data_IF_147367188678
#
_entry.id   IF_147367188678
#
_cell.length_a   1.000
_cell.length_b   1.000
_cell.length_c   1.000
_cell.angle_alpha   90.00
_cell.angle_beta   90.00
_cell.angle_gamma   90.00
#
_symmetry.space_group_name_H-M   'P 1'
#
loop_
_entity.id
_entity.type
_entity.pdbx_description
1 polymer ?
#
# COMPACT_ATOMS: atom_id res chain seq x y z
N UNK A 1 4.42 -22.22 15.12
CA UNK A 1 2.90 -21.50 14.76
C UNK A 1 2.50 -22.03 13.32
N UNK A 2 1.04 -22.15 13.18
CA UNK A 2 0.38 -22.53 11.92
C UNK A 2 0.09 -21.58 11.01
N UNK A 3 0.42 -21.05 9.67
CA UNK A 3 0.40 -20.17 8.62
C UNK A 3 -1.23 -19.87 8.46
N UNK A 4 -1.86 -18.93 8.36
CA UNK A 4 -3.15 -18.20 7.62
C UNK A 4 -3.33 -19.30 6.75
N UNK A 5 -4.79 -19.69 7.02
CA UNK A 5 -5.25 -19.85 5.24
C UNK A 5 -5.73 -18.57 5.00
N UNK A 6 -6.03 -18.63 3.18
CA UNK A 6 -6.21 -17.52 2.75
C UNK A 6 -7.43 -17.05 2.87
N UNK A 7 -8.84 -18.05 3.66
CA UNK A 7 -9.54 -17.22 4.06
C UNK A 7 -9.48 -16.73 5.65
N UNK A 8 -8.57 -17.04 6.64
CA UNK A 8 -8.36 -16.16 7.27
C UNK A 8 -7.47 -15.26 7.78
N UNK A 9 -6.87 -15.04 6.23
CA UNK A 9 -6.02 -13.89 6.13
C UNK A 9 -7.22 -12.66 5.48
N UNK A 10 -8.23 -12.63 4.59
CA UNK A 10 -9.08 -12.59 4.18
C UNK A 10 -10.24 -11.90 5.63
N UNK A 11 -10.53 -12.36 6.06
CA UNK A 11 -11.49 -12.25 7.76
C UNK A 11 -10.50 -11.05 8.41
N UNK A 12 -8.95 -11.60 8.72
CA UNK A 12 -8.32 -10.41 9.58
C UNK A 12 -8.24 -9.33 8.85
N UNK A 13 -7.99 -9.57 7.37
CA UNK A 13 -7.65 -8.07 6.70
C UNK A 13 -9.35 -7.37 6.72
N UNK A 14 -10.38 -7.92 6.73
CA UNK A 14 -11.73 -7.02 7.10
C UNK A 14 -11.87 -6.48 8.64
N UNK A 15 -11.60 -7.70 9.37
CA UNK A 15 -11.38 -6.48 10.44
C UNK A 15 -10.70 -5.64 10.62
N UNK A 16 -9.41 -5.40 10.31
CA UNK A 16 -8.98 -3.80 10.11
C UNK A 16 -9.28 -3.41 9.35
N UNK A 17 -9.66 -3.36 8.06
CA UNK A 17 -10.84 -2.40 7.26
C UNK A 17 -11.77 -1.90 8.15
N UNK A 18 -12.67 -2.86 8.91
CA UNK A 18 -13.75 -2.59 9.87
C UNK A 18 -13.10 -1.19 10.74
N UNK A 19 -12.08 -1.48 11.46
CA UNK A 19 -11.18 -0.67 12.15
C UNK A 19 -11.11 1.06 11.84
N UNK A 20 -10.56 0.69 10.50
CA UNK A 20 -10.32 1.98 9.69
C UNK A 20 -11.14 2.60 9.27
N UNK A 21 -12.32 2.13 8.69
CA UNK A 21 -13.35 2.74 8.63
C UNK A 21 -14.15 3.45 9.35
N UNK A 22 -14.26 2.38 10.86
CA UNK A 22 -15.08 3.20 12.05
C UNK A 22 -13.74 4.77 12.07
N UNK A 23 -12.73 4.41 11.92
CA UNK A 23 -11.70 5.69 12.26
C UNK A 23 -12.05 6.91 11.34
N UNK A 24 -11.99 6.44 10.14
CA UNK A 24 -12.30 7.36 9.23
C UNK A 24 -13.80 8.12 9.25
N UNK A 25 -15.03 7.19 9.22
CA UNK A 25 -16.62 8.25 9.59
C UNK A 25 -16.24 8.89 11.19
N UNK A 26 -15.48 8.42 11.75
CA UNK A 26 -15.17 8.87 13.33
C UNK A 26 -14.87 10.77 12.95
N UNK A 27 -13.78 10.52 11.92
CA UNK A 27 -12.86 11.65 11.97
C UNK A 27 -13.68 12.75 10.57
N UNK A 28 -14.36 12.24 10.03
CA UNK A 28 -15.11 12.61 8.52
C UNK A 28 -13.74 12.99 7.54
N UNK A 29 -13.24 11.77 7.41
CA UNK A 29 -11.89 11.55 6.61
C UNK A 29 -12.40 10.40 5.50
N UNK A 30 -12.01 10.91 4.06
CA UNK A 30 -13.09 10.22 2.64
C UNK A 30 -11.34 9.28 2.52
N UNK A 31 -12.06 8.26 2.57
CA UNK A 31 -11.11 6.99 1.82
C UNK A 31 -12.11 5.92 1.11
N UNK A 32 -11.65 5.66 -0.17
CA UNK A 32 -12.20 4.45 -0.63
C UNK A 32 -11.42 3.05 -1.37
N UNK A 33 -12.61 2.36 -1.15
CA UNK A 33 -12.26 0.84 -1.88
C UNK A 33 -11.31 0.85 -2.79
N UNK A 34 -10.21 0.41 -3.71
CA UNK A 34 -9.68 0.60 -4.41
C UNK A 34 -9.02 -0.71 -5.09
N UNK A 35 -8.18 -0.74 -6.34
CA UNK A 35 -7.55 -2.10 -6.94
C UNK A 35 -8.73 -3.24 -6.98
N UNK A 36 -8.28 -4.42 -6.44
CA UNK A 36 -8.72 -5.71 -6.58
C UNK A 36 -9.77 -5.41 -5.35
N UNK A 37 -9.87 -4.97 -4.48
CA UNK A 37 -10.39 -4.68 -3.67
C UNK A 37 -11.89 -4.10 -4.15
N UNK A 38 -11.73 -2.79 -4.83
CA UNK A 38 -13.03 -2.67 -5.62
C UNK A 38 -13.61 -3.16 -6.39
N UNK A 39 -13.06 -3.97 -7.22
CA UNK A 39 -13.33 -5.01 -8.33
C UNK A 39 -13.99 -6.20 -7.09
N UNK A 40 -13.43 -6.67 -6.31
CA UNK A 40 -14.52 -7.91 -5.21
C UNK A 40 -15.65 -7.06 -5.02
N UNK A 41 -15.86 -5.98 -4.14
CA UNK A 41 -17.01 -4.82 -3.75
C UNK A 41 -18.07 -4.69 -5.21
N UNK A 42 -17.47 -4.71 -6.01
CA UNK A 42 -19.04 -4.66 -7.31
C UNK A 42 -19.14 -6.37 -8.15
N UNK A 43 -18.14 -6.62 -8.26
CA UNK A 43 -18.18 -8.33 -9.31
C UNK A 43 -18.21 -9.17 -7.58
N UNK A 44 -18.28 -9.24 -6.46
CA UNK A 44 -18.35 -10.52 -5.75
C UNK A 44 -18.80 -10.46 -4.46
N UNK A 45 -18.82 -8.74 -4.48
CA UNK A 45 -19.77 -8.70 -2.93
C UNK A 45 -19.11 -8.78 -1.63
N UNK A 46 -17.80 -8.70 -2.03
CA UNK A 46 -16.61 -9.37 -1.04
C UNK A 46 -15.51 -9.36 -1.61
N UNK A 47 -14.37 -10.48 -0.92
CA UNK A 47 -13.29 -10.05 -1.68
C UNK A 47 -13.23 -11.32 -2.85
N UNK A 48 -11.83 -10.88 -4.25
CA UNK A 48 -12.32 -11.54 -5.16
C UNK A 48 -11.72 -13.27 -4.75
N UNK A 49 -12.07 -14.44 -5.03
CA UNK A 49 -12.42 -15.38 -4.09
C UNK A 49 -10.61 -16.24 -3.78
N UNK A 50 -9.64 -15.89 -4.47
CA UNK A 50 -7.74 -15.88 -4.83
C UNK A 50 -7.14 -14.69 -4.08
N UNK A 51 -8.02 -13.67 -3.67
CA UNK A 51 -7.17 -12.47 -3.19
C UNK A 51 -7.11 -12.73 -2.01
N UNK A 52 -5.86 -11.93 -2.03
CA UNK A 52 -5.28 -11.94 0.18
C UNK A 52 -5.16 -10.48 0.77
N UNK A 53 -5.09 -9.60 -0.09
CA UNK A 53 -5.39 -8.40 0.42
C UNK A 53 -6.12 -7.58 0.48
N UNK A 54 -6.56 -6.17 0.88
CA UNK A 54 -6.89 -4.76 0.66
C UNK A 54 -6.68 -3.71 0.45
N UNK A 55 -6.83 -2.87 -0.40
CA UNK A 55 -6.43 -1.39 -0.93
C UNK A 55 -7.58 -0.59 -0.75
N UNK A 56 -7.25 0.45 0.04
CA UNK A 56 -7.88 1.40 -0.27
C UNK A 56 -7.20 2.27 -0.53
N UNK A 57 -7.71 3.79 -1.22
CA UNK A 57 -7.02 5.15 -1.59
C UNK A 57 -7.48 6.37 -0.63
N UNK A 58 -6.95 7.70 -0.26
CA UNK A 58 -7.56 8.29 0.10
C UNK A 58 -6.51 9.68 -0.40
N UNK A 59 -7.81 10.68 -0.80
CA UNK A 59 -7.35 12.13 -1.14
C UNK A 59 -5.93 12.75 -0.35
N UNK A 60 -5.15 12.83 -0.43
CA UNK A 60 -3.88 13.81 0.10
C UNK A 60 -4.22 14.21 1.69
N UNK A 61 -4.95 15.39 1.71
CA UNK A 61 -5.40 15.87 2.41
C UNK A 61 -5.96 14.82 3.83
N UNK A 62 -6.86 13.93 3.24
CA UNK A 62 -7.10 13.39 3.91
C UNK A 62 -6.51 11.96 4.98
N UNK A 63 -5.69 11.49 4.03
CA UNK A 63 -4.66 10.63 4.70
C UNK A 63 -3.50 11.13 4.94
N UNK A 64 -3.21 12.57 4.89
CA UNK A 64 -2.80 13.67 6.27
C UNK A 64 -2.80 13.00 7.81
N UNK A 65 -4.40 14.21 7.82
CA UNK A 65 -5.17 13.85 9.06
C UNK A 65 -5.05 11.94 9.07
N UNK A 66 -5.50 11.58 8.79
CA UNK A 66 -5.63 10.03 8.91
C UNK A 66 -4.08 9.89 9.61
N UNK A 67 -2.63 9.73 9.27
CA UNK A 67 -1.70 9.61 10.01
C UNK A 67 -1.34 10.44 11.13
N UNK A 68 -1.58 11.59 11.04
CA UNK A 68 -1.61 12.34 12.38
C UNK A 68 -2.47 12.08 13.35
N UNK A 69 -3.56 11.60 12.91
CA UNK A 69 -4.85 10.81 14.07
C UNK A 69 -3.78 9.51 14.78
N UNK A 70 -3.65 8.75 13.47
CA UNK A 70 -3.09 7.51 14.18
C UNK A 70 -1.78 7.70 14.76
N UNK A 71 -0.84 8.65 15.07
CA UNK A 71 0.04 9.01 15.93
C UNK A 71 -0.01 9.81 16.90
N UNK A 72 -0.87 10.13 17.47
CA UNK A 72 -1.59 11.08 18.07
C UNK A 72 -2.18 9.59 19.22
N UNK A 73 -2.94 8.96 18.49
CA UNK A 73 -3.75 7.69 19.10
C UNK A 73 -3.07 6.72 19.46
N UNK A 74 -1.59 6.32 19.29
CA UNK A 74 -1.28 5.26 18.77
C UNK A 74 -1.38 4.20 20.06
N UNK A 75 -1.29 4.79 21.10
CA UNK A 75 -1.69 3.54 22.30
C UNK A 75 -3.23 3.18 22.25
N UNK A 76 -3.94 3.70 22.04
CA UNK A 76 -5.50 3.39 22.17
C UNK A 76 -5.40 2.74 21.17
N UNK A 77 -4.78 2.77 19.98
CA UNK A 77 -5.00 1.97 18.69
C UNK A 77 -4.56 0.48 19.01
N UNK A 78 -4.07 0.29 19.49
CA UNK A 78 -3.26 -0.88 20.11
C UNK A 78 -4.59 -2.09 19.86
N UNK A 79 -4.72 -3.52 19.60
CA UNK A 79 -2.86 -3.90 18.50
C UNK A 79 -2.70 -3.55 17.46
N UNK A 80 -3.84 -2.33 16.57
CA UNK A 80 -3.46 -1.77 15.55
C UNK A 80 -2.47 -0.88 15.18
N UNK A 81 -1.87 -0.51 14.49
CA UNK A 81 -0.86 0.75 13.87
C UNK A 81 -1.37 0.78 12.18
N UNK A 82 -0.93 2.66 12.28
CA UNK A 82 -0.39 3.00 10.65
C UNK A 82 1.28 2.56 10.89
N UNK A 83 1.39 2.19 9.63
CA UNK A 83 3.07 2.14 9.89
C UNK A 83 3.17 2.91 8.69
N UNK A 84 4.25 3.98 8.78
CA UNK A 84 5.15 4.79 7.33
C UNK A 84 6.90 4.64 7.51
N UNK A 85 6.94 4.90 6.35
CA UNK A 85 8.68 4.79 6.59
C UNK A 85 8.93 5.70 7.97
N UNK A 86 8.14 7.11 8.30
CA UNK A 86 9.00 8.00 9.15
C UNK A 86 8.12 7.15 10.83
N UNK A 87 7.52 6.21 11.01
CA UNK A 87 6.95 5.10 11.86
C UNK A 87 8.38 4.12 12.32
N UNK A 88 8.72 3.74 10.82
CA UNK A 88 9.71 2.63 10.96
C UNK A 88 10.84 2.77 9.65
N UNK A 89 11.94 3.24 9.62
CA UNK A 89 13.43 3.78 9.03
C UNK A 89 13.19 2.52 8.03
N UNK A 90 12.90 1.17 8.72
CA UNK A 90 13.29 0.11 7.89
C UNK A 90 11.88 -0.07 6.79
N UNK A 91 11.21 0.47 7.18
CA UNK A 91 9.73 0.28 5.93
C UNK A 91 10.13 0.52 4.68
N UNK A 92 9.85 0.06 3.95
CA UNK A 92 10.33 -0.27 2.68
C UNK A 92 8.83 -0.07 1.51
N UNK A 93 7.86 0.46 2.02
CA UNK A 93 6.97 0.81 0.29
C UNK A 93 6.49 2.16 1.09
N UNK A 94 6.20 3.03 -0.11
CA UNK A 94 5.82 4.27 -0.43
C UNK A 94 4.40 4.59 0.33
N UNK A 95 3.95 3.98 0.97
CA UNK A 95 2.40 4.10 0.86
C UNK A 95 2.59 3.42 2.33
N UNK A 96 1.28 4.23 2.77
CA UNK A 96 1.06 3.68 4.63
C UNK A 96 0.40 2.35 4.17
N UNK A 97 0.05 1.73 5.61
CA UNK A 97 -0.28 0.29 5.83
C UNK A 97 -0.73 0.02 7.50
N UNK A 98 -2.31 0.23 6.96
CA UNK A 98 -2.74 0.20 8.58
C UNK A 98 -2.59 -1.20 8.97
N UNK A 99 -1.92 -2.08 10.06
CA UNK A 99 -1.87 -3.26 10.41
C UNK A 99 -2.43 -3.92 11.74
N UNK A 100 -2.44 -4.98 12.04
CA UNK A 100 -2.35 -6.02 13.27
C UNK A 100 -1.30 -6.31 13.61
N UNK A 101 -0.49 -5.97 14.63
CA UNK A 101 0.40 -6.51 15.34
C UNK A 101 0.45 -7.42 16.28
N UNK A 102 -1.12 -7.98 16.18
CA UNK A 102 -0.97 -10.05 16.91
C UNK A 102 -0.34 -10.49 15.73
N UNK A 103 -0.42 -10.28 14.30
CA UNK A 103 -0.09 -10.97 13.18
C UNK A 103 1.78 -11.03 12.72
N UNK A 104 2.55 -11.99 12.20
CA UNK A 104 3.75 -11.45 11.77
C UNK A 104 3.21 -11.81 10.07
N UNK A 105 3.86 -10.99 8.97
CA UNK A 105 4.01 -11.13 8.02
C UNK A 105 5.20 -10.98 7.57
N UNK A 106 5.65 -12.06 6.52
CA UNK A 106 7.08 -12.24 6.04
C UNK A 106 6.71 -12.46 4.43
N UNK A 107 7.65 -11.69 3.56
CA UNK A 107 7.95 -11.66 1.81
C UNK A 107 8.88 -12.54 1.91
N UNK A 108 8.75 -13.16 0.76
CA UNK A 108 9.93 -14.01 0.21
C UNK A 108 11.13 -12.72 -0.59
N UNK A 109 12.78 -12.63 0.22
CA UNK A 109 13.03 -12.36 -0.44
C UNK A 109 13.20 -10.77 0.15
N UNK A 110 12.20 -10.56 1.01
CA UNK A 110 12.18 -8.82 1.36
C UNK A 110 12.46 -8.98 2.94
N UNK A 111 13.47 -7.91 3.15
CA UNK A 111 13.78 -7.82 4.64
C UNK A 111 12.47 -7.81 5.77
N UNK A 112 12.82 -8.37 6.83
CA UNK A 112 11.51 -8.69 7.98
C UNK A 112 11.70 -6.81 8.61
N UNK A 113 10.48 -5.88 8.67
CA UNK A 113 10.66 -4.94 9.73
C UNK A 113 9.59 -4.45 10.42
N UNK A 114 8.74 -6.07 10.80
CA UNK A 114 7.67 -6.27 11.91
C UNK A 114 6.52 -5.63 11.55
N UNK A 115 6.05 -6.43 10.28
CA UNK A 115 4.54 -5.82 9.85
C UNK A 115 3.57 -6.78 10.33
N UNK A 116 2.45 -6.69 10.52
CA UNK A 116 1.54 -7.34 10.89
C UNK A 116 0.69 -7.25 10.10
N UNK A 117 -0.13 -8.24 9.70
CA UNK A 117 -1.94 -8.23 8.44
C UNK A 117 -2.06 -7.07 8.50
N UNK A 118 -2.43 -6.56 6.92
CA UNK A 118 -2.55 -5.32 7.06
C UNK A 118 -3.59 -4.93 6.04
N UNK A 119 -4.46 -3.51 5.88
CA UNK A 119 -4.82 -3.33 4.66
C UNK A 119 -4.08 -2.06 4.21
N UNK A 120 -3.12 -1.21 2.91
CA UNK A 120 -2.77 -0.59 1.85
C UNK A 120 -3.60 0.22 1.92
N UNK A 121 -2.83 1.72 2.18
CA UNK A 121 -3.50 3.22 2.08
C UNK A 121 -2.63 3.25 1.03
N UNK A 122 -3.70 3.73 -0.10
CA UNK A 122 -2.61 4.61 -1.27
C UNK A 122 -3.14 6.47 -1.24
N UNK A 123 -2.12 7.17 -0.94
CA UNK A 123 -2.39 8.27 -1.03
C UNK A 123 -2.77 8.85 -2.68
N UNK A 124 -3.46 9.56 -2.75
CA UNK A 124 -3.71 10.10 -4.20
C UNK A 124 -3.28 11.68 -4.22
N UNK A 125 -2.43 11.76 -5.05
CA UNK A 125 -1.59 13.23 -5.20
C UNK A 125 -2.19 14.15 -6.52
N UNK A 126 -1.70 15.32 -6.52
CA UNK A 126 -2.45 15.87 -7.93
C UNK A 126 -1.45 15.63 -8.95
N UNK A 127 -1.88 15.40 -9.98
CA UNK A 127 -1.06 14.94 -11.75
C UNK A 127 -1.33 15.85 -12.69
N UNK A 128 -1.81 16.91 -12.26
CA UNK A 128 -2.16 18.47 -13.33
C UNK A 128 -3.41 18.50 -13.99
N UNK A 129 -3.79 19.43 -14.95
CA UNK A 129 -4.89 19.64 -15.77
C UNK A 129 -4.84 19.33 -16.97
N UNK A 130 -4.12 18.89 -17.41
CA UNK A 130 -4.40 18.05 -18.69
C UNK A 130 -3.48 16.26 -18.45
N UNK A 131 -4.06 16.00 -19.76
CA UNK A 131 -3.85 14.44 -20.04
C UNK A 131 -2.05 14.40 -20.31
N UNK A 132 -1.47 15.13 -20.73
CA UNK A 132 -0.15 15.07 -21.33
C UNK A 132 0.39 15.52 -20.40
N UNK A 133 0.09 16.43 -19.24
CA UNK A 133 0.63 16.91 -17.92
C UNK A 133 0.87 15.95 -17.43
N UNK A 134 -0.18 15.08 -16.76
CA UNK A 134 -0.47 14.26 -15.43
C UNK A 134 0.33 13.02 -16.20
N UNK A 135 0.85 12.46 -17.74
CA UNK A 135 1.04 11.34 -17.97
C UNK A 135 3.05 11.72 -17.97
N UNK A 136 3.33 12.43 -18.08
CA UNK A 136 4.65 12.96 -18.19
C UNK A 136 4.64 13.25 -16.51
N UNK A 137 3.82 13.36 -15.38
CA UNK A 137 4.41 13.77 -14.33
C UNK A 137 4.52 12.61 -13.75
N UNK A 138 3.55 11.44 -13.95
CA UNK A 138 3.32 10.08 -13.20
C UNK A 138 5.13 9.31 -13.92
N UNK A 139 5.34 9.70 -15.04
CA UNK A 139 6.61 8.59 -15.07
C UNK A 139 7.92 9.46 -14.31
N UNK A 140 7.96 10.50 -13.41
CA UNK A 140 9.16 11.17 -12.70
C UNK A 140 10.00 10.14 -11.78
N UNK A 141 9.35 9.64 -11.09
CA UNK A 141 9.94 8.15 -9.70
C UNK A 141 10.76 7.19 -9.87
N UNK A 142 10.68 6.83 -11.26
CA UNK A 142 11.47 5.87 -11.37
C UNK A 142 12.85 4.94 -10.88
N UNK A 143 13.44 6.54 -10.91
CA UNK A 143 15.02 5.51 -9.80
C UNK A 143 14.73 5.81 -8.78
N UNK A 144 14.06 6.42 -7.73
CA UNK A 144 13.98 5.89 -6.71
C UNK A 144 13.25 4.77 -6.13
N UNK A 145 12.45 4.34 -6.85
CA UNK A 145 11.73 3.33 -6.55
C UNK A 145 12.48 1.57 -6.98
N UNK A 146 13.43 2.17 -7.56
CA UNK A 146 14.86 1.33 -8.01
C UNK A 146 15.83 0.83 -6.73
N UNK A 147 16.00 1.99 -6.05
CA UNK A 147 16.87 2.09 -4.91
C UNK A 147 15.48 1.74 -4.07
N UNK A 148 14.54 1.84 -3.75
CA UNK A 148 14.19 1.26 -2.45
C UNK A 148 13.88 0.22 -2.68
N UNK A 149 13.51 -0.83 -3.88
CA UNK A 149 13.64 -2.15 -3.95
C UNK A 149 15.07 -2.48 -4.10
N UNK A 150 16.22 -1.61 -4.02
CA UNK A 150 17.65 -2.29 -3.44
C UNK A 150 17.83 -2.29 -1.72
N UNK A 151 16.81 -1.46 -1.32
CA UNK A 151 16.72 -1.32 0.53
C UNK A 151 15.99 -2.20 1.19
N UNK A 152 14.83 -2.90 -0.04
CA UNK A 152 13.62 -3.87 0.41
C UNK A 152 14.40 -5.30 0.14
N UNK A 153 15.79 -5.66 -1.12
CA UNK A 153 15.67 -6.98 -1.01
C UNK A 153 16.81 -7.57 0.67
N UNK A 154 16.43 -8.45 0.72
CA UNK A 154 17.01 -9.30 2.10
C UNK A 154 18.29 -9.84 1.32
N UNK A 155 18.92 -10.00 0.15
CA UNK A 155 20.26 -10.37 -0.09
C UNK A 155 20.25 -9.67 -1.77
N UNK A 156 22.00 -8.87 -1.92
CA UNK A 156 22.24 -8.87 -3.29
C UNK A 156 22.19 -10.25 -4.27
N UNK A 157 21.54 -10.03 -5.41
CA UNK A 157 20.92 -10.65 -6.36
C UNK A 157 22.35 -10.12 -7.87
N UNK A 158 22.94 -11.07 -8.01
CA UNK A 158 23.60 -10.60 -9.28
C UNK A 158 23.15 -10.35 -10.38
N UNK A 159 23.47 -9.56 -11.45
CA UNK A 159 22.84 -8.75 -12.98
C UNK A 159 22.07 -9.96 -13.87
N UNK A 160 21.36 -10.01 -14.09
CA UNK A 160 20.89 -11.05 -15.36
C UNK A 160 21.18 -10.39 -16.83
N UNK A 161 21.94 -9.43 -16.64
CA UNK A 161 22.42 -9.34 -17.98
C UNK A 161 24.09 -9.20 -18.16
N UNK A 162 24.50 -10.28 -17.32
CA UNK A 162 25.87 -10.93 -17.51
C UNK A 162 26.75 -10.28 -16.70
N UNK A 163 27.86 -11.18 -16.08
CA UNK A 163 28.97 -10.75 -15.17
C UNK A 163 29.45 -9.42 -14.84
N UNK A 164 29.60 -8.72 -16.32
CA UNK A 164 30.16 -7.36 -16.19
C UNK A 164 29.65 -6.22 -15.44
N UNK A 165 28.13 -6.30 -15.98
CA UNK A 165 27.21 -5.46 -15.00
C UNK A 165 27.02 -5.43 -13.84
N UNK A 166 27.38 -6.74 -12.77
CA UNK A 166 27.31 -7.18 -11.38
C UNK A 166 28.24 -6.18 -10.42
N UNK A 167 29.42 -5.52 -10.91
CA UNK A 167 29.99 -4.43 -10.16
C UNK A 167 29.33 -3.03 -9.77
N UNK A 168 28.72 -3.08 -11.24
CA UNK A 168 27.98 -1.33 -10.82
C UNK A 168 26.36 -1.81 -10.12
N UNK A 169 25.96 -2.73 -10.84
CA UNK A 169 24.58 -3.16 -9.92
C UNK A 169 25.19 -3.28 -8.27
N UNK A 170 26.01 -3.84 -7.84
CA UNK A 170 26.07 -4.04 -6.23
C UNK A 170 26.82 -2.53 -5.76
N UNK A 171 27.39 -1.34 -6.56
CA UNK A 171 27.48 -0.39 -6.60
C UNK A 171 26.47 0.41 -5.49
N UNK A 172 25.18 0.43 -6.91
CA UNK A 172 24.11 1.38 -7.00
C UNK A 172 23.03 0.15 -5.63
N UNK A 173 23.44 -1.00 -5.13
CA UNK A 173 23.11 -1.67 -4.10
C UNK A 173 23.40 -0.84 -2.87
N UNK A 174 24.96 -1.28 -2.61
CA UNK A 174 25.30 -0.86 -1.57
C UNK A 174 25.09 0.69 -1.31
N UNK A 175 24.96 1.89 -2.50
CA UNK A 175 24.60 3.23 -2.00
C UNK A 175 23.31 3.64 -2.21
N UNK A 176 21.86 2.34 -2.08
CA UNK A 176 21.40 2.94 -1.81
C UNK A 176 20.85 2.13 -0.24
N UNK A 177 21.30 1.65 -0.02
CA UNK A 177 21.61 0.49 1.44
C UNK A 177 21.92 1.73 2.53
N UNK A 178 23.37 2.51 2.18
CA UNK A 178 23.48 3.34 2.69
C UNK A 178 22.99 4.55 3.20
N UNK A 179 21.85 5.14 2.23
CA UNK A 179 21.38 6.04 2.34
C UNK A 179 19.58 5.77 2.86
N UNK A 180 19.09 4.71 3.06
CA UNK A 180 18.46 3.88 3.46
C UNK A 180 16.82 4.08 2.67
N UNK A 181 15.74 2.89 2.94
CA UNK A 181 14.49 3.28 2.11
C UNK A 181 13.63 5.20 2.54
N UNK A 182 13.81 5.19 3.24
CA UNK A 182 13.28 6.58 3.94
C UNK A 182 14.08 8.01 3.03
N UNK A 183 15.18 7.93 2.51
CA UNK A 183 15.50 8.61 2.17
C UNK A 183 14.84 8.64 0.66
N UNK A 184 14.55 7.67 -0.06
CA UNK A 184 13.97 7.26 -1.79
C UNK A 184 12.88 7.57 -1.46
N UNK A 185 11.58 7.20 -0.12
CA UNK A 185 10.56 7.51 -0.18
C UNK A 185 10.07 9.05 0.10
N UNK A 186 10.96 9.31 0.93
CA UNK A 186 10.15 10.99 1.13
C UNK A 186 10.54 11.77 0.07
N UNK A 187 11.57 11.38 -1.10
CA UNK A 187 12.20 12.47 -1.93
C UNK A 187 10.88 12.15 -3.27
N UNK A 188 10.67 10.86 -3.37
CA UNK A 188 9.17 10.63 -3.77
C UNK A 188 7.71 11.41 -3.19
N UNK A 189 7.77 11.44 -2.05
CA UNK A 189 6.46 12.10 -1.23
C UNK A 189 6.74 13.67 -1.52
N UNK A 190 8.05 13.86 -1.45
CA UNK A 190 8.17 15.41 -1.68
C UNK A 190 8.34 15.78 -3.09
N UNK A 191 8.48 15.06 -4.17
CA UNK A 191 7.90 15.22 -5.43
C UNK A 191 6.58 15.20 -5.66
N UNK A 192 5.45 14.07 -5.00
CA UNK A 192 4.33 13.88 -5.36
C UNK A 192 3.39 15.11 -4.87
N UNK A 193 3.53 15.72 -3.75
CA UNK A 193 3.11 17.05 -2.69
C UNK A 193 3.63 18.27 -3.62
N UNK A 194 4.32 18.33 -4.70
CA UNK A 194 4.16 19.35 -5.66
C UNK A 194 3.26 20.11 -6.60
N UNK A 195 1.99 18.85 -6.69
CA UNK A 195 1.11 18.92 -7.37
C UNK A 195 -0.15 18.78 -6.13
N UNK A 196 -0.61 19.70 -5.69
CA UNK A 196 -2.12 19.68 -4.78
C UNK A 196 -3.25 18.55 -5.27
N UNK A 197 -3.61 17.96 -5.11
CA UNK A 197 -4.90 17.50 -5.15
C UNK A 197 -6.00 17.86 -5.46
N UNK A 198 -6.20 19.05 -4.79
CA UNK A 198 -7.55 19.99 -4.62
C UNK A 198 -7.68 20.80 -5.87
N UNK A 199 -6.14 21.54 -6.25
CA UNK A 199 -6.19 22.22 -7.52
C UNK A 199 -6.29 21.19 -8.78
N UNK A 200 -5.32 20.05 -8.92
CA UNK A 200 -5.82 19.59 -10.20
C UNK A 200 -6.70 18.61 -10.66
N UNK A 201 -7.07 18.50 -12.00
CA UNK A 201 -8.04 17.67 -12.56
C UNK A 201 -7.40 16.29 -12.59
N UNK A 202 -6.41 15.91 -12.78
CA UNK A 202 -5.96 14.64 -12.79
C UNK A 202 -5.31 14.02 -11.52
N UNK A 203 -5.63 13.09 -10.38
CA UNK A 203 -5.06 12.43 -9.63
C UNK A 203 -4.54 11.10 -9.50
N UNK A 204 -3.65 10.67 -9.04
CA UNK A 204 -3.53 9.34 -8.71
C UNK A 204 -2.04 8.98 -7.71
N UNK A 205 -2.11 7.61 -7.45
CA UNK A 205 -1.39 6.79 -6.92
C UNK A 205 0.06 7.49 -7.39
N UNK A 206 0.65 8.10 -7.45
CA UNK A 206 2.05 8.77 -8.00
C UNK A 206 3.64 8.38 -6.99
N UNK A 207 3.23 8.00 -6.12
CA UNK A 207 4.13 7.56 -4.82
C UNK A 207 4.13 5.77 -5.48
N UNK A 208 3.37 5.10 -5.80
CA UNK A 208 3.22 3.57 -5.88
C UNK A 208 3.63 3.04 -7.26
N UNK A 209 3.12 3.61 -8.06
CA UNK A 209 3.46 3.06 -9.55
C UNK A 209 3.85 4.31 -10.63
N UNK A 210 4.02 4.31 -11.57
CA UNK A 210 4.39 5.11 -12.78
C UNK A 210 3.89 5.18 -13.93
N UNK A 211 2.51 4.37 -14.06
CA UNK A 211 2.14 3.95 -14.90
C UNK A 211 0.51 5.10 -15.35
N UNK A 212 0.48 5.04 -16.20
CA UNK A 212 -0.73 6.18 -17.10
C UNK A 212 -2.08 5.54 -16.66
N UNK A 213 -2.37 3.88 -15.91
CA UNK A 213 -3.73 3.64 -15.26
C UNK A 213 -4.03 3.77 -14.12
N UNK A 214 -2.85 4.70 -13.32
CA UNK A 214 -2.85 4.62 -11.71
C UNK A 214 -3.31 6.21 -12.13
N UNK A 215 -3.69 6.96 -13.24
CA UNK A 215 -4.35 8.40 -12.96
C UNK A 215 -5.63 8.36 -13.45
N UNK A 216 -6.48 8.72 -12.68
CA UNK A 216 -8.04 9.38 -12.54
C UNK A 216 -8.38 10.58 -12.97
N UNK A 217 -9.68 10.90 -13.51
CA UNK A 217 -9.97 12.57 -13.45
C UNK A 217 -10.53 12.16 -11.25
N UNK A 218 -10.21 13.64 -10.81
CA UNK A 218 -10.50 14.14 -9.59
C UNK A 218 -12.26 14.16 -9.68
N UNK A 219 -13.18 14.43 -10.13
CA UNK A 219 -14.18 13.81 -10.65
C UNK A 219 -15.08 13.21 -10.08
N UNK A 220 -14.15 11.84 -10.62
CA UNK A 220 -14.88 10.12 -10.29
C UNK A 220 -14.31 9.95 -8.62
N UNK A 221 -13.96 10.91 -8.10
CA UNK A 221 -13.77 11.08 -6.97
C UNK A 221 -14.29 11.95 -5.56
N UNK A 222 -14.95 12.74 -6.03
CA UNK A 222 -16.28 13.51 -5.10
C UNK A 222 -17.40 13.40 -4.66
N UNK A 223 -17.68 12.18 -5.17
CA UNK A 223 -19.10 11.38 -4.88
C UNK A 223 -18.77 10.10 -4.24
N UNK A 224 -19.39 9.42 -2.88
CA UNK A 224 -18.94 8.53 -2.19
C UNK A 224 -20.61 7.50 -2.53
N UNK A 225 -20.48 6.41 -2.88
CA UNK A 225 -21.24 5.29 -2.92
C UNK A 225 -20.97 4.42 -1.64
N UNK A 226 -21.73 3.56 -0.74
CA UNK A 226 -21.47 2.73 -0.06
C UNK A 226 -22.23 1.80 -0.23
N UNK A 227 -21.07 0.81 -0.54
CA UNK A 227 -21.85 -0.84 -1.28
C UNK A 227 -21.35 -2.03 -0.30
N UNK A 228 -22.41 -3.12 -0.52
CA UNK A 228 -21.57 -4.84 0.66
C UNK A 228 -20.75 -4.60 0.15
N UNK A 229 -19.61 -5.33 1.42
CA UNK A 229 -18.26 -5.88 1.41
C UNK A 229 -18.38 -7.14 2.40
N UNK A 230 -18.62 -8.69 1.59
CA UNK A 230 -18.85 -9.10 2.81
C UNK A 230 -19.76 -8.88 4.06
N UNK A 231 -19.75 -8.83 5.58
CA UNK A 231 -20.63 -8.42 5.99
C UNK A 231 -21.21 -6.83 6.50
N UNK A 232 -20.44 -6.29 5.30
CA UNK A 232 -20.42 -5.01 5.90
C UNK A 232 -20.72 -3.76 4.55
N UNK A 233 -20.18 -2.41 4.90
CA UNK A 233 -20.77 -1.53 3.75
C UNK A 233 -19.80 -0.62 3.88
N UNK A 234 -18.77 -0.34 2.89
CA UNK A 234 -17.29 0.45 2.23
C UNK A 234 -17.81 1.30 1.19
N UNK A 235 -17.21 2.72 1.83
CA UNK A 235 -17.31 3.17 0.50
C UNK A 235 -16.31 3.37 -0.82
N UNK A 236 -16.92 3.69 -1.91
CA UNK A 236 -16.33 3.66 -3.48
C UNK A 236 -16.54 5.09 -4.29
N UNK A 237 -15.98 5.21 -4.95
CA UNK A 237 -15.64 6.48 -6.38
C UNK A 237 -17.05 6.11 -6.80
N UNK A 238 -17.86 6.92 -7.04
CA UNK A 238 -19.24 6.77 -7.94
C UNK A 238 -18.42 7.10 -9.36
N UNK A 239 -17.53 7.27 -9.13
CA UNK A 239 -17.01 7.64 -11.18
C UNK A 239 -15.80 5.86 -10.73
N UNK A 240 -16.38 4.62 -10.14
CA UNK A 240 -15.81 3.34 -9.69
C UNK A 240 -15.81 3.06 -11.14
N UNK A 241 -16.67 2.70 -12.25
CA UNK A 241 -16.97 1.67 -13.26
C UNK A 241 -15.89 3.07 -14.47
N UNK A 242 -15.12 4.11 -14.85
CA UNK A 242 -14.39 4.61 -15.43
C UNK A 242 -13.44 4.45 -14.91
N UNK A 243 -13.34 4.37 -13.87
CA UNK A 243 -11.54 4.25 -13.12
C UNK A 243 -11.30 2.59 -13.24
N UNK A 244 -12.25 1.92 -13.11
CA UNK A 244 -11.86 0.48 -13.36
C UNK A 244 -11.76 -0.31 -14.59
N UNK A 245 -12.46 0.20 -16.18
CA UNK A 245 -11.96 0.17 -17.18
C UNK A 245 -10.81 1.03 -17.72
N UNK A 246 -10.40 2.07 -17.11
CA UNK A 246 -9.13 2.74 -17.26
C UNK A 246 -7.66 1.45 -17.06
N UNK A 247 -8.37 1.37 -15.77
CA UNK A 247 -6.87 0.10 -15.02
C UNK A 247 -6.97 -1.09 -15.71
N UNK A 248 -8.01 -1.82 -15.72
CA UNK A 248 -8.45 -3.14 -16.41
C UNK A 248 -8.54 -3.47 -17.19
N UNK A 249 -9.29 -2.88 -18.23
CA UNK A 249 -10.22 -3.30 -18.85
C UNK A 249 -11.55 -3.36 -18.61
N UNK A 250 -12.10 -4.62 -19.21
CA UNK A 250 -13.20 -5.46 -18.75
C UNK A 250 -13.04 -6.25 -17.43
N UNK A 251 -12.88 -5.33 -16.62
CA UNK A 251 -12.83 -5.96 -14.84
C UNK A 251 -14.08 -7.17 -14.81
N UNK A 252 -14.67 -6.61 -15.25
CA UNK A 252 -16.13 -7.98 -14.83
C UNK A 252 -16.11 -9.10 -15.49
N UNK A 253 -15.35 -9.15 -16.26
CA UNK A 253 -14.82 -10.59 -16.85
C UNK A 253 -13.83 -11.06 -16.02
N UNK A 254 -13.95 -12.64 -15.32
CA UNK A 254 -13.04 -13.01 -14.31
C UNK A 254 -11.96 -13.30 -15.41
N UNK A 255 -10.69 -13.38 -14.76
CA UNK A 255 -9.63 -13.81 -16.03
C UNK A 255 -9.38 -15.63 -15.92
N UNK A 256 -9.12 -16.03 -16.95
CA UNK A 256 -8.78 -17.75 -16.49
C UNK A 256 -8.70 -18.30 -15.61
N UNK A 257 -9.23 -19.89 -15.42
CA UNK A 257 -8.98 -20.27 -13.93
C UNK A 257 -7.35 -20.41 -13.50
N UNK A 258 -6.41 -20.65 -14.74
CA UNK A 258 -5.28 -20.99 -14.63
C UNK A 258 -4.56 -19.91 -14.09
N UNK A 259 -5.20 -18.39 -14.12
CA UNK A 259 -4.53 -17.20 -13.76
C UNK A 259 -5.19 -16.58 -12.60
N UNK A 260 -6.60 -17.39 -11.75
CA UNK A 260 -6.97 -17.32 -10.95
C UNK A 260 -6.22 -17.60 -9.51
N UNK A 261 -4.79 -17.17 -9.40
CA UNK A 261 -3.81 -17.50 -7.98
C UNK A 261 -3.82 -16.00 -7.33
N UNK A 262 -3.34 -16.09 -6.04
CA UNK A 262 -2.71 -15.18 -5.08
C UNK A 262 -1.61 -14.42 -6.06
N UNK A 263 -1.78 -13.32 -6.10
CA UNK A 263 -0.22 -12.50 -6.77
C UNK A 263 0.32 -11.61 -5.92
N UNK A 264 0.67 -12.75 -4.05
CA UNK A 264 1.47 -11.87 -3.19
C UNK A 264 2.14 -12.80 -2.52
N UNK A 265 3.52 -12.77 -2.60
CA UNK A 265 4.37 -13.86 -1.88
C UNK A 265 4.82 -13.67 -0.49
N UNK A 266 3.87 -13.31 0.23
CA UNK A 266 3.52 -13.30 1.66
C UNK A 266 3.32 -14.70 2.35
N UNK A 267 3.75 -14.64 3.97
CA UNK A 267 3.09 -15.98 4.55
C UNK A 267 2.65 -14.26 5.68
N UNK A 268 1.64 -15.13 6.41
CA UNK A 268 1.12 -14.52 7.86
C UNK A 268 0.96 -15.48 8.72
N UNK A 269 1.41 -15.58 9.99
CA UNK A 269 1.39 -16.15 11.22
C UNK A 269 0.27 -15.52 12.69
N UNK A 270 0.07 -16.16 13.22
CA UNK A 270 -0.51 -15.39 14.46
C UNK A 270 0.90 -15.18 15.17
N UNK A 271 1.07 -14.35 16.21
CA UNK A 271 2.04 -14.28 17.05
C UNK A 271 1.47 -15.07 18.18
N UNK A 272 2.58 -15.76 19.30
CA UNK A 272 2.09 -16.40 20.35
C UNK A 272 2.06 -15.05 21.78
N UNK A 273 0.53 -15.19 22.24
CA UNK A 273 0.25 -14.27 23.20
C UNK A 273 1.20 -14.39 24.29
N UNK A 274 2.30 -13.57 24.76
CA UNK A 274 3.25 -14.03 25.48
C UNK A 274 4.58 -13.76 25.37
N UNK A 275 4.85 -13.59 24.46
CA UNK A 275 6.43 -12.66 23.93
C UNK A 275 6.78 -12.03 23.63
N UNK A 276 6.86 -10.94 25.17
CA UNK A 276 7.33 -9.83 25.17
C UNK A 276 8.77 -9.84 24.28
N UNK A 277 8.72 -8.81 23.72
CA UNK A 277 10.27 -8.80 23.39
C UNK A 277 11.34 -8.31 24.13
N UNK A 278 12.21 -9.17 24.21
CA UNK A 278 13.13 -9.33 25.63
C UNK A 278 14.34 -8.58 24.67
N UNK A 279 13.75 -6.59 24.88
CA UNK A 279 15.30 -6.28 24.39
C UNK A 279 16.67 -7.08 25.01
N UNK A 280 17.45 -7.19 24.36
CA UNK A 280 18.65 -7.59 24.94
C UNK A 280 19.59 -6.36 24.44
N UNK A 281 19.37 -5.50 25.32
CA UNK A 281 20.28 -4.61 25.75
C UNK A 281 21.82 -5.29 26.17
N UNK A 282 22.85 -5.37 24.88
CA UNK A 282 23.73 -5.75 24.65
C UNK A 282 24.78 -4.60 25.84
N UNK A 283 24.87 -5.20 26.76
CA UNK A 283 25.85 -4.52 28.26
C UNK A 283 27.47 -4.63 27.40
N UNK A 284 27.40 -3.05 26.75
CA UNK A 284 29.05 -3.08 26.33
C UNK A 284 30.17 -3.02 28.25
N UNK A 285 30.40 -3.91 28.40
CA UNK A 285 32.24 -3.40 29.20
C UNK A 285 33.36 -3.71 28.16
#
# INVERSE_FOLDING_TARGET
MKELTLRQMQEGALNILKKLDGICREQGLRYFLFYGTLIGAIRHKGFIPWDDDLDVAMPRPDFDKLVAYCRQHRQELQPMQLMTVDDNPQYVYPIARFSDTRYRVKYQGIRDYGLGLFVDIYPLDGCGNTEEEARAWVQQPMRDVKFINCCAAEKFTPSRRGWLHTPAKLAGFAWARLHGSAHYIHRIEAWARQKDYENCRYVGCTMWDTNWNIVFLREDLEKTLYVPFEDAEFPIPAGYDRMLRHTYGDYMTPPPPEQRIGQHFYTVWPKEQGAAEEHKEGAIS
#
